data_IF_121833480288
#
_entry.id   IF_121833480288
#
_cell.length_a   1.000
_cell.length_b   1.000
_cell.length_c   1.000
_cell.angle_alpha   90.00
_cell.angle_beta   90.00
_cell.angle_gamma   90.00
#
_symmetry.space_group_name_H-M   'P 1'
#
loop_
_entity.id
_entity.type
_entity.pdbx_description
1 polymer ?
#
# COMPACT_ATOMS: atom_id res chain seq x y z
N UNK A 1 -28.39 18.60 8.23
CA UNK A 1 -28.83 18.36 6.66
C UNK A 1 -28.60 16.96 6.48
N UNK A 2 -28.84 16.21 6.26
CA UNK A 2 -28.52 14.75 5.85
C UNK A 2 -28.26 15.02 4.28
N UNK A 3 -26.92 14.70 3.99
CA UNK A 3 -26.82 15.09 2.43
C UNK A 3 -27.29 13.77 1.22
N UNK A 4 -28.25 13.86 0.76
CA UNK A 4 -28.96 13.29 -0.12
C UNK A 4 -28.10 11.61 -0.61
N UNK A 5 -29.10 10.81 -0.46
CA UNK A 5 -28.42 9.34 -0.76
C UNK A 5 -28.85 9.30 -2.18
N UNK A 6 -28.29 10.24 -3.12
CA UNK A 6 -28.33 10.15 -4.48
C UNK A 6 -27.33 9.35 -4.86
N UNK A 7 -27.27 7.72 -5.63
CA UNK A 7 -26.29 6.84 -5.86
C UNK A 7 -25.44 7.63 -6.81
N UNK A 8 -23.72 8.11 -5.98
CA UNK A 8 -22.91 8.32 -6.26
C UNK A 8 -22.66 7.71 -7.83
N UNK A 9 -23.07 8.60 -8.85
CA UNK A 9 -22.15 8.28 -10.62
C UNK A 9 -21.04 8.11 -10.31
N UNK A 10 -20.01 7.49 -9.90
CA UNK A 10 -18.87 7.31 -9.53
C UNK A 10 -18.31 6.97 -11.24
N UNK A 11 -17.31 8.42 -11.42
CA UNK A 11 -17.04 8.29 -12.96
C UNK A 11 -15.87 7.27 -12.87
N UNK A 12 -15.59 6.14 -13.81
CA UNK A 12 -14.74 4.61 -12.74
C UNK A 12 -13.37 5.27 -13.55
N UNK A 13 -12.71 6.48 -14.08
CA UNK A 13 -12.15 6.88 -15.05
C UNK A 13 -11.10 6.80 -14.32
N UNK A 14 -10.82 7.72 -13.47
CA UNK A 14 -10.26 8.09 -12.27
C UNK A 14 -9.60 6.96 -11.13
N UNK A 15 -10.64 6.76 -10.55
CA UNK A 15 -10.71 5.32 -9.78
C UNK A 15 -9.47 4.49 -10.66
N UNK A 16 -10.42 3.79 -11.52
CA UNK A 16 -9.30 2.83 -12.39
C UNK A 16 -7.83 3.04 -12.61
N UNK A 17 -7.75 4.47 -13.05
CA UNK A 17 -6.38 5.00 -13.05
C UNK A 17 -5.53 4.63 -11.91
N UNK A 18 -6.13 5.41 -10.69
CA UNK A 18 -5.44 5.17 -9.22
C UNK A 18 -5.18 3.55 -8.99
N UNK A 19 -6.45 2.66 -8.82
CA UNK A 19 -6.34 1.52 -8.78
C UNK A 19 -5.10 0.65 -9.64
N UNK A 20 -5.32 0.97 -11.09
CA UNK A 20 -4.22 0.53 -11.59
C UNK A 20 -2.77 0.66 -11.54
N UNK A 21 -2.47 2.57 -10.78
CA UNK A 21 -1.46 2.65 -10.48
C UNK A 21 -0.82 1.89 -9.05
N UNK A 22 -1.87 1.82 -8.12
CA UNK A 22 -1.21 1.02 -7.26
C UNK A 22 -1.35 -0.10 -7.12
N UNK A 23 -1.70 -0.48 -7.92
CA UNK A 23 -1.02 -1.93 -8.51
C UNK A 23 -0.21 -2.19 -9.19
N UNK A 24 0.22 -1.48 -9.68
CA UNK A 24 1.72 -1.68 -10.57
C UNK A 24 2.84 -1.12 -9.70
N UNK A 25 2.63 0.03 -8.68
CA UNK A 25 3.69 0.22 -7.73
C UNK A 25 3.90 -0.64 -6.67
N UNK A 26 2.55 -1.71 -6.21
CA UNK A 26 2.60 -2.55 -5.39
C UNK A 26 3.51 -4.08 -6.01
N UNK A 27 2.87 -4.79 -7.27
CA UNK A 27 3.81 -5.73 -7.65
C UNK A 27 5.47 -5.13 -8.01
N UNK A 28 5.68 -4.05 -8.33
CA UNK A 28 6.89 -3.53 -8.84
C UNK A 28 7.61 -3.37 -7.33
N UNK A 29 7.39 -3.11 -6.52
CA UNK A 29 7.61 -3.38 -4.94
C UNK A 29 8.10 -4.74 -4.51
N UNK A 30 7.50 -5.04 -4.75
CA UNK A 30 7.28 -7.03 -4.70
C UNK A 30 8.74 -7.85 -5.47
N UNK A 31 8.55 -7.22 -6.46
CA UNK A 31 9.70 -7.61 -7.50
C UNK A 31 11.40 -7.15 -7.39
N UNK A 32 10.93 -6.02 -6.41
CA UNK A 32 12.67 -5.44 -5.85
C UNK A 32 12.65 -5.37 -4.19
N UNK A 33 11.95 -5.69 -3.72
CA UNK A 33 11.90 -6.45 -2.44
C UNK A 33 13.14 -6.98 -1.71
N UNK A 34 14.07 -7.73 -2.51
CA UNK A 34 15.33 -7.82 -2.25
C UNK A 34 16.73 -7.80 -2.75
N UNK A 35 16.31 -6.33 -3.39
CA UNK A 35 17.02 -5.37 -4.22
C UNK A 35 17.64 -4.59 -3.19
N UNK A 36 18.64 -4.46 -2.56
CA UNK A 36 19.14 -3.72 -1.53
C UNK A 36 20.07 -2.64 -2.28
N UNK A 37 20.05 -1.63 -1.95
CA UNK A 37 20.65 -0.44 -2.56
C UNK A 37 20.69 0.86 -1.27
N UNK A 38 21.91 1.52 -1.56
CA UNK A 38 22.57 2.69 -0.28
C UNK A 38 21.25 3.74 -1.03
N UNK A 39 20.85 4.44 -0.15
CA UNK A 39 19.79 5.56 0.22
C UNK A 39 21.08 6.50 1.24
N UNK A 40 20.88 7.51 0.68
CA UNK A 40 21.66 8.97 1.76
C UNK A 40 22.45 7.84 2.53
N UNK A 41 23.00 7.31 2.52
CA UNK A 41 24.23 6.48 3.04
C UNK A 41 23.87 4.91 4.05
N UNK A 42 22.10 4.82 4.02
CA UNK A 42 21.79 3.66 4.84
C UNK A 42 21.16 2.60 3.99
N UNK A 43 21.06 1.38 3.97
CA UNK A 43 20.99 -0.02 3.09
C UNK A 43 19.56 -0.01 3.34
N UNK A 44 18.91 -0.10 2.46
CA UNK A 44 17.49 -0.05 2.35
C UNK A 44 17.18 -1.21 0.93
N UNK A 45 15.61 -2.07 0.99
CA UNK A 45 15.30 -2.39 -0.01
C UNK A 45 14.52 -1.13 -1.06
N UNK A 46 14.80 -1.84 -2.69
CA UNK A 46 14.12 -0.91 -3.19
C UNK A 46 12.90 -0.78 -3.24
N UNK A 47 12.49 -1.97 -2.43
CA UNK A 47 10.47 -1.69 -2.42
C UNK A 47 10.18 -0.84 -1.34
N UNK A 48 10.77 0.28 -0.52
CA UNK A 48 11.16 1.01 0.44
C UNK A 48 10.80 2.63 -0.39
N UNK A 49 11.22 2.24 -1.76
CA UNK A 49 11.07 3.61 -2.84
C UNK A 49 9.78 3.89 -3.44
N UNK A 50 8.93 2.29 -3.34
CA UNK A 50 7.42 2.06 -4.38
C UNK A 50 6.23 2.28 -2.96
N UNK A 51 7.03 1.72 -1.80
CA UNK A 51 5.23 1.06 -0.97
C UNK A 51 4.69 2.62 -0.73
N UNK A 52 5.61 3.89 -0.29
CA UNK A 52 4.93 5.14 0.32
C UNK A 52 4.38 5.68 -0.97
N UNK A 53 4.39 5.28 -2.25
CA UNK A 53 3.40 5.39 -3.59
C UNK A 53 1.99 5.34 -3.52
N UNK A 54 2.07 3.66 -2.79
CA UNK A 54 0.78 3.17 -3.07
C UNK A 54 -0.14 3.84 -1.97
N UNK A 55 0.94 4.03 -0.72
CA UNK A 55 -0.58 4.67 0.69
C UNK A 55 -1.08 6.47 0.04
N UNK A 56 0.20 7.28 -0.84
CA UNK A 56 -0.33 8.06 -1.09
C UNK A 56 -1.50 8.38 -2.26
N UNK A 57 -1.50 7.00 -2.77
CA UNK A 57 -2.80 6.55 -3.50
C UNK A 57 -4.17 5.97 -3.03
N UNK A 58 -3.66 5.22 -1.73
CA UNK A 58 -4.47 5.12 -0.86
C UNK A 58 -5.13 6.21 0.09
N UNK A 59 -4.46 6.97 0.56
CA UNK A 59 -5.35 8.12 1.28
C UNK A 59 -5.85 9.26 0.14
N UNK A 60 -5.99 9.40 -1.30
CA UNK A 60 -6.31 10.09 -2.24
C UNK A 60 -7.46 9.33 -2.73
N UNK A 61 -7.70 7.56 -2.64
CA UNK A 61 -8.85 7.27 -2.67
C UNK A 61 -9.66 7.74 -1.48
N UNK A 62 -8.83 6.94 -0.46
CA UNK A 62 -10.15 7.19 0.45
C UNK A 62 -10.46 8.40 1.12
N UNK A 63 -9.78 9.72 0.55
CA UNK A 63 -10.53 11.16 0.82
C UNK A 63 -10.88 11.58 -0.31
N UNK A 64 -11.05 11.30 -1.23
CA UNK A 64 -11.63 11.64 -2.49
C UNK A 64 -13.19 10.45 -2.41
N UNK A 65 -13.23 9.30 -2.42
CA UNK A 65 -14.29 8.33 -3.08
C UNK A 65 -14.68 7.62 -1.48
N UNK A 66 -14.15 7.74 -0.66
CA UNK A 66 -14.34 7.51 0.93
C UNK A 66 -14.36 6.01 1.15
N UNK A 67 -14.37 5.47 2.23
CA UNK A 67 -14.00 3.96 3.21
C UNK A 67 -14.05 3.01 1.93
N UNK A 68 -15.26 3.07 1.11
CA UNK A 68 -15.94 1.77 0.93
C UNK A 68 -15.03 1.36 -0.70
N UNK A 69 -14.63 2.74 -1.41
CA UNK A 69 -13.73 2.60 -2.10
C UNK A 69 -11.95 2.38 -2.22
N UNK A 70 -11.61 2.68 -1.44
CA UNK A 70 -10.52 2.32 -0.45
C UNK A 70 -10.24 1.26 -0.32
N UNK A 71 -11.44 0.50 0.84
CA UNK A 71 -11.36 -0.97 1.29
C UNK A 71 -11.17 -1.81 0.31
N UNK A 72 -11.99 -1.11 -0.51
CA UNK A 72 -11.79 -2.38 -2.05
C UNK A 72 -10.73 -2.49 -2.56
N UNK A 73 -9.99 -1.22 -2.67
CA UNK A 73 -8.73 -0.88 -3.48
C UNK A 73 -7.74 -1.91 -2.89
N UNK A 74 -7.84 -1.62 -1.41
CA UNK A 74 -7.21 -2.67 -0.71
C UNK A 74 -7.40 -4.21 -0.92
N UNK A 75 -8.07 -5.25 -0.68
CA UNK A 75 -8.53 -6.11 -0.81
C UNK A 75 -8.29 -6.97 -2.38
N UNK A 76 -8.73 -5.46 -3.03
CA UNK A 76 -8.70 -6.59 -4.66
C UNK A 76 -6.93 -6.56 -4.94
N UNK A 77 -5.95 -5.61 -4.16
CA UNK A 77 -4.76 -5.62 -4.12
C UNK A 77 -4.16 -6.72 -3.81
N UNK A 78 -4.40 -6.67 -2.86
CA UNK A 78 -4.11 -8.38 -1.94
C UNK A 78 -4.29 -9.29 -2.61
N UNK A 79 -5.61 -9.11 -3.10
CA UNK A 79 -6.17 -10.49 -4.10
C UNK A 79 -5.15 -10.84 -5.69
N UNK A 80 -4.71 -9.50 -5.62
CA UNK A 80 -4.13 -9.28 -7.30
C UNK A 80 -2.22 -9.60 -6.65
N UNK A 81 -2.00 -8.89 -5.72
CA UNK A 81 -0.63 -9.81 -5.23
C UNK A 81 -0.73 -11.34 -5.29
N UNK A 82 -1.16 -11.37 -4.36
CA UNK A 82 -1.34 -13.20 -3.88
C UNK A 82 -1.08 -13.66 -5.69
N UNK A 83 -2.02 -13.85 -6.52
CA UNK A 83 -2.24 -14.11 -7.86
C UNK A 83 -0.74 -14.06 -8.36
N UNK A 84 -0.42 -12.92 -8.08
CA UNK A 84 0.93 -12.85 -8.95
C UNK A 84 1.93 -13.22 -8.71
N UNK A 85 2.25 -13.38 -7.13
CA UNK A 85 2.91 -14.62 -6.40
C UNK A 85 2.84 -15.62 -6.82
N UNK A 86 1.54 -16.36 -7.10
CA UNK A 86 1.21 -17.51 -7.14
C UNK A 86 1.90 -18.25 -8.42
N UNK A 87 1.34 -17.25 -9.87
CA UNK A 87 1.69 -17.04 -11.09
C UNK A 87 2.86 -17.53 -11.56
N UNK A 88 4.15 -16.29 -10.88
CA UNK A 88 5.59 -16.31 -10.73
C UNK A 88 6.12 -17.91 -10.02
N UNK A 89 5.75 -17.46 -9.08
CA UNK A 89 6.15 -19.05 -8.25
C UNK A 89 6.43 -20.25 -9.11
N UNK A 90 4.90 -20.32 -9.56
CA UNK A 90 4.57 -21.84 -10.61
C UNK A 90 5.47 -21.75 -11.87
N UNK A 91 5.77 -20.44 -12.31
CA UNK A 91 6.79 -20.60 -13.61
C UNK A 91 8.01 -20.61 -13.57
N UNK A 92 8.74 -20.18 -12.28
CA UNK A 92 9.90 -20.19 -12.02
C UNK A 92 10.30 -21.97 -11.51
N UNK A 93 9.07 -22.94 -11.08
CA UNK A 93 9.82 -23.91 -10.71
C UNK A 93 9.43 -24.69 -12.02
N UNK A 94 8.84 -24.54 -13.55
CA UNK A 94 9.02 -25.36 -14.18
C UNK A 94 10.39 -25.48 -14.56
N UNK A 95 10.24 -26.89 -15.59
CA UNK A 95 11.70 -27.28 -15.95
C UNK A 95 12.54 -26.10 -17.28
N UNK A 96 13.37 -25.81 -16.87
CA UNK A 96 14.03 -25.22 -18.24
C UNK A 96 14.45 -25.49 -19.28
N UNK A 97 13.96 -25.55 -20.39
CA UNK A 97 13.94 -25.77 -21.39
C UNK A 97 15.89 -25.65 -22.34
N UNK A 98 16.54 -24.91 -21.56
CA UNK A 98 18.13 -24.82 -21.74
C UNK A 98 18.12 -23.92 -22.71
N UNK A 99 16.73 -23.12 -23.40
CA UNK A 99 16.94 -22.24 -24.63
C UNK A 99 17.48 -20.35 -24.01
N UNK A 100 16.72 -20.55 -22.61
CA UNK A 100 16.83 -19.14 -22.11
C UNK A 100 17.89 -19.41 -20.61
N UNK A 101 19.07 -18.38 -20.68
CA UNK A 101 20.19 -18.33 -19.80
C UNK A 101 19.87 -18.18 -18.28
N UNK A 102 18.79 -17.53 -18.40
CA UNK A 102 18.46 -17.10 -16.49
C UNK A 102 17.25 -17.60 -15.31
N UNK A 103 17.91 -19.07 -15.65
CA UNK A 103 17.03 -20.32 -14.91
C UNK A 103 17.40 -19.42 -13.15
N UNK A 104 18.76 -19.29 -13.13
CA UNK A 104 19.23 -19.34 -11.76
C UNK A 104 18.95 -18.17 -11.48
N UNK A 105 19.16 -17.49 -12.04
CA UNK A 105 18.52 -15.53 -11.68
C UNK A 105 17.42 -15.05 -11.41
N UNK A 106 16.43 -15.96 -12.26
CA UNK A 106 15.38 -16.00 -11.65
C UNK A 106 14.85 -16.58 -10.45
N UNK A 107 15.24 -17.92 -10.17
CA UNK A 107 15.09 -18.64 -8.81
C UNK A 107 15.93 -17.54 -7.77
N UNK A 108 17.54 -17.25 -8.20
CA UNK A 108 18.15 -16.73 -6.93
C UNK A 108 17.31 -14.73 -6.20
N UNK A 109 16.40 -14.56 -7.40
CA UNK A 109 15.50 -12.94 -7.62
C UNK A 109 14.22 -13.34 -6.99
N UNK A 110 13.65 -13.99 -7.50
CA UNK A 110 12.23 -14.45 -7.43
C UNK A 110 11.38 -15.67 -6.63
N UNK A 111 13.22 -16.52 -6.37
CA UNK A 111 12.95 -17.88 -5.66
C UNK A 111 12.05 -17.88 -4.22
N UNK A 112 12.14 -16.85 -3.74
CA UNK A 112 11.40 -15.82 -2.16
C UNK A 112 10.10 -15.16 -2.53
N UNK A 113 9.84 -15.19 -3.36
CA UNK A 113 8.59 -14.23 -3.91
C UNK A 113 7.37 -14.42 -2.96
N UNK A 114 6.94 -15.63 -2.73
CA UNK A 114 5.88 -16.52 -2.08
C UNK A 114 6.13 -16.22 -0.99
N UNK A 115 7.01 -16.07 -0.20
CA UNK A 115 7.39 -15.91 1.33
C UNK A 115 7.08 -14.32 1.93
N UNK A 116 8.13 -13.58 1.07
CA UNK A 116 7.79 -12.34 0.94
C UNK A 116 6.14 -11.35 0.56
N UNK A 117 5.71 -11.92 -0.16
CA UNK A 117 4.43 -11.47 -0.77
C UNK A 117 3.46 -12.08 0.29
N UNK A 118 3.18 -13.13 1.16
CA UNK A 118 2.06 -13.86 1.94
C UNK A 118 2.33 -13.05 3.12
N UNK A 119 3.82 -12.68 3.96
CA UNK A 119 3.97 -11.44 5.05
C UNK A 119 3.33 -10.79 4.65
N UNK A 120 3.46 -10.06 3.18
CA UNK A 120 3.35 -9.05 2.76
C UNK A 120 1.74 -8.57 2.91
N UNK A 121 0.83 -9.35 2.42
CA UNK A 121 -0.69 -9.72 2.49
C UNK A 121 -1.30 -9.76 3.95
N UNK A 122 -0.86 -10.33 4.66
CA UNK A 122 -1.16 -10.66 6.23
C UNK A 122 -0.91 -8.91 6.73
N UNK A 123 0.09 -8.55 6.37
CA UNK A 123 0.61 -6.97 6.95
C UNK A 123 -0.26 -5.94 6.45
N UNK A 124 0.00 -6.27 5.58
CA UNK A 124 -0.72 -4.86 4.43
C UNK A 124 -2.13 -5.51 4.59
N UNK A 125 -2.86 -6.27 5.25
CA UNK A 125 -4.31 -6.22 5.07
C UNK A 125 -4.66 -5.39 6.62
N UNK A 126 -3.88 -5.81 7.54
CA UNK A 126 -4.20 -4.72 8.56
C UNK A 126 -3.78 -3.57 8.47
N UNK A 127 -2.44 -3.50 8.16
CA UNK A 127 -2.07 -1.61 7.98
C UNK A 127 -2.81 -1.15 7.06
N UNK A 128 -3.07 -1.24 5.85
CA UNK A 128 -3.65 -1.12 5.21
C UNK A 128 -5.54 -0.76 5.55
N UNK A 129 -5.89 -1.70 6.27
CA UNK A 129 -7.08 -1.08 6.92
C UNK A 129 -7.03 -0.07 8.26
N UNK A 130 -6.09 0.02 8.91
CA UNK A 130 -5.65 0.50 9.80
C UNK A 130 -5.59 2.59 8.95
N UNK A 131 -4.74 2.72 7.75
CA UNK A 131 -4.93 3.48 7.15
C UNK A 131 -5.77 4.11 6.87
N UNK A 132 -6.58 3.57 5.89
CA UNK A 132 -8.06 4.11 5.27
C UNK A 132 -9.11 4.65 6.23
N UNK A 133 -8.92 3.45 7.65
CA UNK A 133 -9.52 3.66 8.44
C UNK A 133 -9.36 5.41 9.20
N UNK A 134 -7.81 5.42 9.33
CA UNK A 134 -7.75 6.57 10.17
C UNK A 134 -7.97 7.95 9.07
N UNK A 135 -7.88 7.49 7.62
CA UNK A 135 -8.21 8.62 6.99
C UNK A 135 -9.59 9.22 7.10
N UNK A 136 -10.99 8.10 6.52
CA UNK A 136 -11.76 8.23 6.69
C UNK A 136 -12.57 8.84 7.58
N UNK A 137 -12.49 7.99 9.09
CA UNK A 137 -12.64 8.65 10.58
C UNK A 137 -12.67 10.22 10.66
N UNK A 138 -10.86 10.32 10.35
CA UNK A 138 -10.10 11.86 11.01
C UNK A 138 -10.85 12.70 10.04
N UNK A 139 -11.50 12.44 8.76
CA UNK A 139 -12.06 13.18 7.79
C UNK A 139 -13.21 14.00 8.46
N UNK A 140 -14.02 13.26 9.02
CA UNK A 140 -15.44 13.47 10.03
C UNK A 140 -14.98 14.24 11.24
N UNK A 141 -14.03 14.30 11.76
CA UNK A 141 -13.45 14.95 13.21
C UNK A 141 -13.00 15.85 12.52
N UNK A 142 -12.84 16.04 11.46
CA UNK A 142 -11.72 17.48 10.88
C UNK A 142 -12.28 17.99 10.56
N UNK A 143 -14.08 17.50 9.49
CA UNK A 143 -14.82 18.36 8.93
C UNK A 143 -14.44 18.29 7.33
N UNK A 144 -13.54 18.02 6.97
CA UNK A 144 -12.78 17.54 5.47
C UNK A 144 -11.39 18.43 5.42
N UNK A 145 -11.19 19.41 6.79
CA UNK A 145 -9.80 20.27 6.68
C UNK A 145 -8.66 19.28 6.95
N UNK A 146 -7.53 20.00 6.58
CA UNK A 146 -6.14 19.50 7.19
C UNK A 146 -6.24 18.01 6.37
N UNK A 147 -5.79 17.68 5.11
CA UNK A 147 -5.35 16.50 4.74
C UNK A 147 -4.34 16.01 5.10
N UNK A 148 -3.79 17.18 5.14
CA UNK A 148 -2.35 16.73 4.79
C UNK A 148 -1.72 15.63 6.30
N UNK A 149 -2.13 16.36 7.30
CA UNK A 149 -1.98 16.07 8.71
C UNK A 149 -2.80 14.42 8.77
N UNK A 150 -4.00 14.29 8.54
CA UNK A 150 -4.48 12.79 8.11
C UNK A 150 -3.38 11.66 7.58
N UNK A 151 -3.20 12.42 6.41
CA UNK A 151 -2.23 11.35 5.37
C UNK A 151 -0.94 11.02 6.21
N UNK A 152 -0.25 12.08 6.47
CA UNK A 152 0.77 11.36 7.41
C UNK A 152 0.37 11.04 8.81
N UNK A 153 -0.14 10.98 9.74
CA UNK A 153 -0.52 10.60 10.98
C UNK A 153 -1.14 9.26 10.61
N UNK A 154 -2.15 9.05 9.09
CA UNK A 154 -2.25 8.03 9.11
C UNK A 154 -1.27 6.77 8.73
N UNK A 155 -0.07 7.37 7.73
CA UNK A 155 0.57 6.74 7.35
C UNK A 155 1.63 6.30 8.62
N UNK A 156 2.27 6.84 9.47
CA UNK A 156 2.53 6.92 10.42
C UNK A 156 2.24 5.68 11.52
N UNK A 157 1.12 5.64 12.16
CA UNK A 157 0.52 4.29 12.35
C UNK A 157 0.30 3.07 11.76
N UNK A 158 -0.15 2.82 10.44
CA UNK A 158 -0.26 2.13 9.52
C UNK A 158 1.30 1.19 9.33
N UNK A 159 2.10 1.82 8.93
CA UNK A 159 3.69 1.65 8.36
C UNK A 159 3.96 0.89 9.54
N UNK A 160 3.75 1.82 10.84
CA UNK A 160 4.89 1.14 12.51
C UNK A 160 3.79 -0.26 12.94
N UNK A 161 2.79 -0.22 12.15
CA UNK A 161 2.24 -2.06 12.31
C UNK A 161 2.42 -2.74 11.20
N UNK A 162 2.33 -1.91 9.79
CA UNK A 162 2.78 -2.99 8.80
C UNK A 162 4.49 -3.94 9.35
N UNK A 163 5.13 -2.67 9.79
CA UNK A 163 6.98 -3.43 9.85
C UNK A 163 6.57 -3.93 11.12
N UNK A 164 6.40 -4.00 11.91
CA UNK A 164 6.13 -4.76 13.25
C UNK A 164 5.49 -6.22 12.43
N UNK A 165 4.63 -6.40 11.93
CA UNK A 165 3.82 -7.55 11.58
C UNK A 165 5.00 -7.73 10.43
N UNK A 166 5.45 -7.17 9.69
CA UNK A 166 6.56 -8.35 9.03
C UNK A 166 7.77 -8.60 10.03
N UNK A 167 8.25 -8.26 10.38
CA UNK A 167 9.41 -8.53 11.37
C UNK A 167 8.96 -9.61 12.30
N UNK A 168 7.82 -9.86 13.06
CA UNK A 168 7.22 -11.06 13.21
C UNK A 168 7.09 -12.11 12.32
N UNK A 169 6.32 -11.97 11.49
CA UNK A 169 5.58 -13.00 10.38
C UNK A 169 6.79 -13.36 9.41
N UNK A 170 7.76 -12.55 9.05
CA UNK A 170 8.45 -13.23 8.00
C UNK A 170 10.12 -13.41 7.98
N UNK A 171 10.36 -12.94 8.91
CA UNK A 171 11.89 -12.43 9.75
C UNK A 171 12.14 -12.93 10.87
N UNK A 172 11.29 -13.77 11.49
CA UNK A 172 11.76 -13.73 13.10
C UNK A 172 12.43 -15.32 12.41
N UNK A 173 12.06 -16.54 11.45
CA UNK A 173 13.26 -17.45 11.25
C UNK A 173 14.54 -17.06 10.81
N UNK A 174 15.07 -16.11 10.44
CA UNK A 174 16.15 -16.05 9.44
C UNK A 174 17.24 -15.06 9.50
N UNK A 175 16.58 -14.15 10.87
CA UNK A 175 17.95 -13.16 11.09
C UNK A 175 17.60 -12.53 12.51
N UNK A 176 19.39 -12.21 13.25
CA UNK A 176 19.51 -11.48 14.71
C UNK A 176 18.80 -10.33 14.88
N UNK A 177 18.21 -10.55 15.84
CA UNK A 177 16.79 -9.56 16.04
C UNK A 177 17.26 -7.98 16.39
N UNK A 178 18.49 -7.81 16.71
CA UNK A 178 19.22 -6.75 17.09
C UNK A 178 19.92 -6.02 15.60
N UNK A 179 19.94 -6.57 14.72
CA UNK A 179 20.16 -6.07 13.41
C UNK A 179 19.52 -5.97 12.46
N UNK A 180 18.08 -6.60 12.43
CA UNK A 180 16.99 -6.84 12.32
C UNK A 180 15.88 -5.15 12.52
N UNK A 181 16.05 -5.02 13.80
CA UNK A 181 16.03 -3.76 13.99
C UNK A 181 16.40 -2.37 14.12
N UNK A 182 17.29 -2.57 13.97
CA UNK A 182 18.42 -1.34 13.16
C UNK A 182 17.63 -0.82 11.58
N UNK A 183 17.57 -2.35 10.87
CA UNK A 183 17.24 -1.99 9.15
C UNK A 183 15.50 -1.48 9.34
N UNK A 184 15.04 -1.35 10.11
CA UNK A 184 13.64 -1.31 10.23
C UNK A 184 13.20 -0.15 10.59
N UNK A 185 13.92 0.09 11.84
CA UNK A 185 13.79 1.65 12.60
C UNK A 185 14.34 2.75 11.01
N UNK A 186 15.26 2.62 10.14
CA UNK A 186 15.74 3.24 9.09
C UNK A 186 14.78 3.32 7.69
N UNK A 187 14.17 2.15 7.50
CA UNK A 187 13.34 2.15 6.87
C UNK A 187 12.06 2.66 7.19
N UNK A 188 11.34 2.68 8.42
CA UNK A 188 10.41 3.62 8.76
C UNK A 188 10.55 4.76 9.29
N UNK A 189 11.79 5.31 9.40
CA UNK A 189 11.88 6.71 9.32
C UNK A 189 12.00 7.32 7.75
N UNK A 190 12.90 6.86 6.91
CA UNK A 190 12.64 6.87 5.80
C UNK A 190 10.65 6.86 4.88
N UNK A 191 10.33 6.31 5.20
CA UNK A 191 8.99 6.17 5.03
C UNK A 191 8.18 7.16 6.06
N UNK A 192 8.27 7.97 6.95
CA UNK A 192 7.86 8.72 7.54
C UNK A 192 8.66 10.28 6.64
N UNK A 193 10.26 10.15 6.00
CA UNK A 193 10.14 11.44 5.30
C UNK A 193 9.64 11.16 3.69
N UNK A 194 9.15 10.63 3.27
CA UNK A 194 8.82 10.20 2.14
C UNK A 194 6.91 10.65 2.35
N UNK A 195 6.40 10.23 2.98
CA UNK A 195 5.02 10.87 3.59
C UNK A 195 5.34 12.63 3.88
N UNK A 196 5.62 12.52 4.41
CA UNK A 196 6.11 14.30 3.96
C UNK A 196 6.65 14.94 3.10
N UNK A 197 7.19 14.14 2.23
CA UNK A 197 7.05 14.89 0.86
C UNK A 197 6.15 14.50 -0.01
N UNK A 198 5.39 13.45 0.10
CA UNK A 198 4.55 13.09 -0.80
C UNK A 198 3.39 13.94 -0.55
N UNK A 199 3.00 14.19 0.69
CA UNK A 199 1.61 14.70 1.03
C UNK A 199 1.52 15.83 0.01
N UNK A 200 2.75 16.69 0.07
CA UNK A 200 1.95 17.79 -0.96
C UNK A 200 1.62 17.13 -2.14
N UNK A 201 2.38 16.63 -2.82
CA UNK A 201 1.33 16.00 -4.34
C UNK A 201 0.26 15.96 -4.47
N UNK A 202 -0.12 14.56 -3.07
CA UNK A 202 -1.16 14.05 -3.20
C UNK A 202 -2.84 15.18 -2.75
N UNK A 203 -1.72 16.02 -2.11
CA UNK A 203 -2.74 17.57 -1.37
C UNK A 203 -3.49 17.57 -3.28
N UNK A 204 -2.27 18.15 -3.60
CA UNK A 204 -2.86 18.87 -5.24
C UNK A 204 -3.80 17.71 -6.21
N UNK A 205 -3.25 16.61 -5.74
CA UNK A 205 -4.32 15.82 -6.71
C UNK A 205 -5.80 15.51 -6.03
N UNK A 206 -5.60 15.34 -4.81
CA UNK A 206 -7.14 15.43 -3.88
C UNK A 206 -8.30 16.55 -4.63
N UNK A 207 -6.90 18.13 -4.69
CA UNK A 207 -8.32 19.18 -4.83
C UNK A 207 -8.61 19.09 -6.09
N UNK A 208 -7.75 18.47 -7.69
CA UNK A 208 -8.02 18.22 -8.91
C UNK A 208 -9.08 17.24 -8.76
N UNK A 209 -8.99 15.84 -8.26
CA UNK A 209 -9.93 14.71 -7.99
C UNK A 209 -11.42 15.30 -7.56
N UNK A 210 -11.43 16.13 -6.52
CA UNK A 210 -12.68 16.46 -5.72
C UNK A 210 -13.31 17.60 -6.74
N UNK A 211 -12.78 17.97 -7.65
CA UNK A 211 -12.82 19.33 -8.11
C UNK A 211 -13.42 18.49 -9.84
N UNK A 212 -12.79 17.95 -10.38
CA UNK A 212 -13.24 17.23 -11.81
C UNK A 212 -14.04 15.99 -11.80
N UNK A 213 -14.81 16.05 -10.48
CA UNK A 213 -15.59 14.57 -9.97
C UNK A 213 -16.70 15.65 -9.70
N UNK A 214 -16.83 16.61 -8.53
CA UNK A 214 -17.97 16.76 -7.99
C UNK A 214 -17.99 15.86 -6.94
N UNK A 215 -16.94 15.04 -6.72
CA UNK A 215 -17.08 14.04 -5.41
C UNK A 215 -15.98 14.79 -4.21
N UNK A 216 -16.76 14.26 -3.20
CA UNK A 216 -16.42 14.97 -1.40
C UNK A 216 -17.15 13.84 -0.68
N UNK A 217 -16.50 12.68 -0.35
CA UNK A 217 -17.40 11.64 -0.05
C UNK A 217 -16.93 11.55 1.81
N UNK A 218 -17.84 11.75 2.59
CA UNK A 218 -17.85 11.70 4.21
C UNK A 218 -18.57 10.30 4.79
N UNK A 219 -17.69 9.41 5.40
CA UNK A 219 -18.28 8.25 5.34
C UNK A 219 -19.14 8.37 7.01
N UNK A 220 -19.95 9.05 6.76
CA UNK A 220 -21.23 9.16 8.30
C UNK A 220 -22.31 7.92 8.31
N UNK A 221 -21.88 7.66 9.58
CA UNK A 221 -23.16 5.97 9.63
C UNK A 221 -22.63 4.61 8.83
N UNK A 222 -21.15 4.85 8.18
CA UNK A 222 -20.49 3.62 7.50
C UNK A 222 -20.20 2.44 8.59
N UNK A 223 -20.40 1.37 8.37
CA UNK A 223 -19.83 0.27 9.19
C UNK A 223 -18.23 0.59 8.92
N UNK A 224 -17.16 0.33 9.55
CA UNK A 224 -15.71 0.13 9.56
C UNK A 224 -15.48 -1.40 9.72
N UNK A 225 -16.84 -2.41 9.09
CA UNK A 225 -16.30 -3.76 8.80
C UNK A 225 -15.43 -3.64 7.49
N UNK A 226 -14.56 -4.32 7.56
CA UNK A 226 -13.20 -4.54 6.23
C UNK A 226 -14.23 -5.59 5.68
N UNK A 227 -15.29 -6.58 5.86
CA UNK A 227 -15.65 -7.60 5.11
C UNK A 227 -17.07 -7.30 4.07
N UNK A 228 -17.91 -6.43 4.80
CA UNK A 228 -18.97 -5.85 4.58
C UNK A 228 -19.33 -6.04 3.61
N UNK A 229 -18.25 -5.91 2.55
CA UNK A 229 -18.51 -5.56 0.41
C UNK A 229 -18.14 -6.65 0.10
N UNK A 230 -17.16 -7.86 0.67
CA UNK A 230 -16.82 -9.18 0.17
C UNK A 230 -17.74 -10.08 -0.11
#
# INVERSE_FOLDING_TARGET
MIPNNKPLKLNSKFILLLAMAYMTFSISADVVAFKFAYFFGLIESGATILFPLTYVIGDVTCEVYGWNIAIKMVWFGLACEALFAILITAVIHLSSSGIGQYQNEYTDVLGHLWLFVFGGIISNAIAGLLNVFFISKWKIFTKGRVFWIRSVLSTCISEFVLILLIVLIAFTPFIHIKATMHVFMNAYLLEIVYALIFVYPAQLLVKFLKRSEGIDAYDYGVSYNPFKFL
#
